data_IF_942729359490
#
_entry.id   IF_942729359490
#
_cell.length_a   1.000
_cell.length_b   1.000
_cell.length_c   1.000
_cell.angle_alpha   90.00
_cell.angle_beta   90.00
_cell.angle_gamma   90.00
#
_symmetry.space_group_name_H-M   'P 1'
#
loop_
_entity.id
_entity.type
_entity.pdbx_description
1 polymer ?
#
# COMPACT_ATOMS: atom_id res chain seq x y z
N UNK A 1 5.27 6.04 5.41
CA UNK A 1 3.52 6.02 5.71
C UNK A 1 2.70 7.26 5.41
N UNK A 2 1.76 6.79 5.10
CA UNK A 2 0.92 8.05 4.82
C UNK A 2 -0.41 7.71 5.59
N UNK A 3 -1.55 8.58 5.45
CA UNK A 3 -3.12 8.53 6.02
C UNK A 3 -3.60 8.32 4.53
N UNK A 4 -4.78 7.70 4.64
CA UNK A 4 -5.35 7.68 2.99
C UNK A 4 -7.24 7.17 3.78
N UNK A 5 -7.96 8.04 2.82
CA UNK A 5 -9.31 8.18 2.91
C UNK A 5 -9.49 7.49 2.13
N UNK A 6 -10.63 6.18 1.76
CA UNK A 6 -11.33 6.04 0.21
C UNK A 6 -12.52 6.37 0.58
N UNK A 7 -13.09 6.73 -0.29
CA UNK A 7 -14.86 6.86 -0.83
C UNK A 7 -15.81 6.15 -1.62
N UNK A 8 -16.56 5.72 -1.43
CA UNK A 8 -16.70 4.61 -2.27
C UNK A 8 -17.34 4.69 -3.39
N UNK A 9 -16.33 3.25 -4.32
CA UNK A 9 -15.93 3.13 -5.06
C UNK A 9 -15.00 3.62 -5.78
N UNK A 10 -13.95 4.07 -4.65
CA UNK A 10 -12.45 4.12 -5.27
C UNK A 10 -11.81 2.86 -5.24
N UNK A 11 -11.02 3.40 -6.22
CA UNK A 11 -9.79 2.07 -7.11
C UNK A 11 -8.19 2.62 -6.73
N UNK A 12 -7.51 2.32 -5.65
CA UNK A 12 -6.34 2.85 -5.44
C UNK A 12 -5.72 1.48 -5.60
N UNK A 13 -3.76 2.06 -6.05
CA UNK A 13 -2.92 0.97 -5.97
C UNK A 13 -1.98 2.43 -5.55
N UNK A 14 -0.57 1.41 -4.85
CA UNK A 14 0.26 2.08 -4.22
C UNK A 14 1.40 0.35 -4.50
N UNK A 15 2.39 1.08 -5.09
CA UNK A 15 3.65 0.54 -5.46
C UNK A 15 4.72 0.91 -5.17
N UNK A 16 5.92 0.60 -5.38
CA UNK A 16 7.58 0.50 -4.70
C UNK A 16 7.92 -0.42 -6.16
N UNK A 17 8.91 0.50 -7.27
CA UNK A 17 9.30 0.17 -8.33
C UNK A 17 10.93 0.09 -8.70
N UNK A 18 11.87 -0.52 -9.35
CA UNK A 18 12.60 0.24 -9.84
C UNK A 18 11.89 1.02 -11.22
N UNK A 19 13.36 1.50 -11.77
CA UNK A 19 13.20 1.97 -13.29
C UNK A 19 13.96 1.05 -14.23
N UNK A 20 14.16 -0.11 -14.08
CA UNK A 20 14.28 -1.25 -14.63
C UNK A 20 13.59 -1.08 -16.21
N UNK A 21 13.76 -1.89 -16.91
CA UNK A 21 12.88 -2.37 -18.21
C UNK A 21 13.16 -3.65 -18.89
N UNK A 22 11.89 -5.00 -18.19
CA UNK A 22 10.99 -4.70 -17.27
C UNK A 22 11.44 -3.84 -15.51
N UNK A 23 10.51 -2.84 -15.20
CA UNK A 23 10.73 -2.86 -13.75
C UNK A 23 10.46 -3.60 -12.86
N UNK A 24 11.10 -3.97 -11.76
CA UNK A 24 10.98 -5.25 -10.75
C UNK A 24 9.80 -4.34 -10.09
N UNK A 25 8.61 -4.90 -9.45
CA UNK A 25 7.59 -3.96 -8.37
C UNK A 25 7.46 -4.73 -7.21
N UNK A 26 8.31 -4.13 -6.51
CA UNK A 26 8.49 -4.75 -4.44
C UNK A 26 7.14 -4.84 -3.75
N UNK A 27 7.26 -3.78 -2.92
CA UNK A 27 5.79 -4.06 -2.29
C UNK A 27 5.07 -3.21 -2.78
N UNK A 28 3.44 -3.65 -2.88
CA UNK A 28 2.58 -3.08 -3.35
C UNK A 28 1.39 -3.45 -2.40
N UNK A 29 0.38 -2.44 -2.53
CA UNK A 29 -1.04 -2.68 -2.47
C UNK A 29 -1.91 -2.32 -2.86
N UNK A 30 -3.35 -3.06 -3.08
CA UNK A 30 -4.33 -2.14 -4.02
C UNK A 30 -6.04 -2.04 -2.87
N UNK A 31 -6.53 -1.30 -2.82
CA UNK A 31 -7.90 -1.24 -2.58
C UNK A 31 -8.52 -1.46 -3.68
N UNK A 32 -9.77 -2.63 -3.57
CA UNK A 32 -11.02 -2.82 -4.69
C UNK A 32 -11.92 -1.76 -4.33
N UNK A 33 -12.95 -1.70 -5.09
CA UNK A 33 -13.94 -0.82 -5.16
C UNK A 33 -15.28 -1.15 -3.30
N UNK A 34 -14.81 -2.38 -3.17
CA UNK A 34 -15.46 -2.73 -2.14
C UNK A 34 -15.21 -2.15 -0.74
N UNK A 35 -13.75 -2.03 -0.68
CA UNK A 35 -12.30 -1.36 0.03
C UNK A 35 -11.67 -2.84 0.66
N UNK A 36 -12.34 -4.09 -0.10
CA UNK A 36 -10.84 -5.11 -0.16
C UNK A 36 -9.52 -4.59 0.11
N UNK A 37 -8.57 -4.70 0.76
CA UNK A 37 -7.11 -4.69 0.83
C UNK A 37 -6.36 -5.88 0.73
N UNK A 38 -6.04 -5.74 -0.61
CA UNK A 38 -4.38 -6.19 -1.19
C UNK A 38 -3.15 -5.93 -0.81
N UNK A 39 -2.26 -6.91 -0.37
CA UNK A 39 -0.83 -6.93 -0.40
C UNK A 39 -0.46 -7.79 -1.06
N UNK A 40 0.57 -7.59 -2.74
CA UNK A 40 0.98 -8.01 -3.63
C UNK A 40 -0.29 -9.94 -3.94
N UNK A 41 -1.31 -8.99 -4.35
CA UNK A 41 -2.54 -9.69 -4.48
C UNK A 41 -2.91 -11.01 -3.80
N UNK A 42 -2.44 -10.87 -2.25
CA UNK A 42 -2.96 -11.21 -1.13
C UNK A 42 -3.98 -10.47 -0.86
N UNK A 43 -5.27 -11.01 -0.46
CA UNK A 43 -6.17 -10.06 0.87
C UNK A 43 -5.76 -10.24 1.76
N UNK A 44 -6.02 -9.17 2.58
CA UNK A 44 -5.43 -8.68 4.01
C UNK A 44 -6.89 -8.80 5.33
N UNK A 45 -7.79 -7.62 4.12
CA UNK A 45 -8.26 -6.74 5.26
C UNK A 45 -9.36 -6.29 4.24
N UNK A 46 -10.21 -5.58 5.38
CA UNK A 46 -11.38 -4.59 4.85
C UNK A 46 -11.34 -3.14 5.09
N UNK A 47 -10.62 -2.28 4.19
CA UNK A 47 -10.41 -0.79 4.67
C UNK A 47 -12.50 0.31 4.44
N UNK A 48 -12.24 0.81 5.65
CA UNK A 48 -13.86 1.76 5.75
C UNK A 48 -13.75 2.49 4.67
N UNK A 49 -14.95 3.46 4.78
CA UNK A 49 -15.19 3.74 3.60
C UNK A 49 -15.39 4.95 4.36
N UNK A 50 -14.89 6.84 3.58
CA UNK A 50 -15.02 8.16 4.56
C UNK A 50 -14.20 7.92 5.89
N UNK A 51 -13.42 7.47 6.03
CA UNK A 51 -12.31 7.45 7.17
C UNK A 51 -11.58 7.05 6.84
N UNK A 52 -9.99 8.13 7.49
CA UNK A 52 -8.74 8.17 7.67
C UNK A 52 -8.36 6.90 8.49
N UNK A 53 -7.31 5.90 7.98
CA UNK A 53 -6.58 5.02 8.68
C UNK A 53 -5.25 5.66 7.77
N UNK A 54 -3.99 5.15 9.04
CA UNK A 54 -2.66 5.37 8.45
C UNK A 54 -2.07 3.86 8.02
N UNK A 55 -1.22 3.76 6.93
CA UNK A 55 -0.59 2.41 5.97
C UNK A 55 0.72 2.98 6.63
N UNK A 56 1.40 1.81 6.96
CA UNK A 56 2.81 2.04 7.16
C UNK A 56 3.06 0.28 6.34
N UNK A 57 4.06 1.00 5.51
CA UNK A 57 5.04 -0.45 5.02
C UNK A 57 6.58 -0.11 5.74
N UNK A 58 6.80 -1.15 5.86
CA UNK A 58 8.41 -1.17 6.00
C UNK A 58 9.13 -2.36 5.11
N UNK A 59 10.11 -1.94 4.01
CA UNK A 59 10.38 -3.32 3.04
C UNK A 59 12.12 -2.15 3.29
N UNK A 60 13.06 -3.42 3.33
CA UNK A 60 13.96 -3.48 2.87
C UNK A 60 14.81 -3.24 1.37
N UNK A 61 15.58 -2.73 0.88
CA UNK A 61 16.04 -1.93 -0.21
C UNK A 61 17.34 -2.23 -0.63
N UNK A 62 17.60 -2.49 -1.77
CA UNK A 62 19.42 -2.97 -2.08
C UNK A 62 20.01 -4.18 -1.29
N UNK A 63 20.98 -3.59 -0.59
CA UNK A 63 21.38 -4.97 0.39
C UNK A 63 20.69 -5.69 1.21
N UNK A 64 19.38 -4.55 1.78
CA UNK A 64 18.71 -4.75 2.95
C UNK A 64 17.58 -5.60 2.34
N UNK A 65 17.24 -5.83 1.26
CA UNK A 65 16.39 -6.62 0.73
C UNK A 65 16.23 -7.86 1.13
N UNK A 66 15.17 -8.63 1.81
CA UNK A 66 14.82 -9.69 2.49
C UNK A 66 13.89 -10.62 0.99
N UNK A 67 13.21 -10.17 0.49
CA UNK A 67 11.83 -10.43 -0.20
C UNK A 67 10.49 -10.55 0.62
N UNK A 68 10.44 -9.98 1.53
CA UNK A 68 9.90 -9.54 1.95
C UNK A 68 9.63 -8.24 3.23
N UNK A 69 8.33 -7.81 3.40
CA UNK A 69 7.88 -6.44 3.94
C UNK A 69 6.98 -6.73 4.54
N UNK A 70 7.06 -5.90 5.91
CA UNK A 70 5.58 -5.90 6.55
C UNK A 70 4.26 -4.34 6.81
N UNK A 71 3.13 -4.20 6.54
CA UNK A 71 2.63 -3.68 6.24
C UNK A 71 1.52 -3.30 7.42
N UNK A 72 1.46 -2.07 8.62
CA UNK A 72 0.85 -1.82 9.45
C UNK A 72 -0.26 -1.16 9.06
N UNK A 73 -1.44 -1.14 9.84
CA UNK A 73 -2.73 -0.21 9.71
C UNK A 73 -3.63 0.32 10.60
N UNK A 74 -3.35 1.86 11.04
CA UNK A 74 -3.90 1.81 12.49
C UNK A 74 -5.49 2.83 11.80
N UNK A 75 -6.05 2.87 12.64
CA UNK A 75 -7.50 3.98 12.43
C UNK A 75 -8.98 3.38 13.26
N UNK A 76 -9.78 4.28 12.91
CA UNK A 76 -10.96 4.11 13.77
C UNK A 76 -11.61 2.81 13.68
N UNK A 77 -11.70 2.03 14.83
CA UNK A 77 -11.94 0.67 14.50
C UNK A 77 -10.55 -0.21 14.90
N UNK A 78 -9.36 0.14 14.78
CA UNK A 78 -8.33 -0.79 14.76
C UNK A 78 -7.55 -0.62 16.16
N UNK A 79 -7.92 -0.83 17.01
CA UNK A 79 -6.78 -0.83 18.27
C UNK A 79 -6.94 -1.59 18.88
N UNK A 80 -5.99 -2.53 19.19
CA UNK A 80 -4.68 -2.44 18.25
C UNK A 80 -4.47 -2.49 17.14
N UNK A 81 -3.30 -1.75 16.42
CA UNK A 81 -3.25 -1.41 15.10
C UNK A 81 -3.47 -2.82 14.78
N UNK A 82 -3.79 -3.29 13.25
CA UNK A 82 -3.33 -4.62 12.28
C UNK A 82 -2.55 -4.40 12.16
N UNK A 83 -1.49 -6.02 12.13
CA UNK A 83 0.12 -5.86 11.29
C UNK A 83 0.21 -7.49 10.55
N UNK A 84 0.48 -7.38 9.23
CA UNK A 84 0.83 -8.12 8.53
C UNK A 84 2.52 -8.31 8.57
N UNK A 85 3.30 -9.09 8.32
CA UNK A 85 4.60 -9.34 8.03
C UNK A 85 4.90 -10.75 7.63
N UNK A 86 5.97 -10.34 6.79
CA UNK A 86 6.54 -11.65 5.70
C UNK A 86 5.42 -11.93 5.09
N UNK A 87 5.40 -10.80 4.13
CA UNK A 87 4.40 -10.32 3.09
C UNK A 87 5.28 -10.18 2.14
N UNK A 88 5.75 -11.27 1.04
CA UNK A 88 6.11 -11.38 -0.08
C UNK A 88 5.89 -10.49 -1.34
N UNK A 89 7.23 -10.40 -1.19
CA UNK A 89 7.84 -9.30 -2.47
C UNK A 89 9.35 -9.54 -3.06
N UNK A 90 9.53 -9.45 -4.62
CA UNK A 90 10.61 -9.47 -5.26
C UNK A 90 11.74 -8.47 -4.60
N UNK A 91 12.97 -9.14 -4.44
CA UNK A 91 13.84 -8.65 -3.84
C UNK A 91 14.30 -7.19 -4.57
N UNK A 92 13.62 -5.62 -3.76
CA UNK A 92 13.78 -4.46 -4.58
C UNK A 92 14.93 -3.79 -4.43
N UNK A 93 15.75 -3.90 -5.59
CA UNK A 93 17.36 -3.80 -5.74
C UNK A 93 17.91 -2.01 -5.30
N UNK A 94 16.82 -1.30 -5.86
CA UNK A 94 16.59 0.26 -5.78
C UNK A 94 15.29 0.43 -5.20
N UNK A 95 14.77 1.27 -4.74
CA UNK A 95 13.55 2.27 -4.50
C UNK A 95 13.86 3.23 -5.46
N UNK A 96 13.10 3.50 -6.93
CA UNK A 96 13.16 4.35 -8.00
C UNK A 96 12.03 5.16 -8.04
N UNK A 97 10.98 4.51 -8.05
CA UNK A 97 9.72 4.92 -8.14
C UNK A 97 8.84 4.43 -6.98
N UNK A 98 8.12 5.78 -6.10
CA UNK A 98 6.58 5.26 -4.96
C UNK A 98 5.70 6.14 -5.55
N UNK A 99 4.89 5.49 -5.91
CA UNK A 99 3.45 6.17 -6.76
C UNK A 99 2.10 6.03 -6.23
N UNK A 100 1.15 6.33 -5.94
CA UNK A 100 -0.06 6.55 -5.77
C UNK A 100 -0.98 6.57 -6.82
N UNK A 101 -1.75 5.97 -7.70
CA UNK A 101 -2.47 5.70 -8.75
C UNK A 101 -4.30 5.76 -8.67
N UNK A 102 -4.67 6.70 -8.82
CA UNK A 102 -6.25 6.30 -9.12
C UNK A 102 -6.52 5.04 -10.20
N UNK A 103 -6.59 3.92 -9.48
CA UNK A 103 -6.65 2.68 -10.96
C UNK A 103 -8.37 2.26 -10.77
N UNK A 104 -8.94 3.26 -11.38
CA UNK A 104 -10.43 3.13 -12.15
C UNK A 104 -10.41 3.91 -13.71
N UNK A 105 -11.40 3.17 -14.04
CA UNK A 105 -12.01 3.74 -15.11
C UNK A 105 -13.18 4.23 -15.00
N UNK A 106 -13.37 5.07 -13.91
CA UNK A 106 -14.61 5.46 -13.58
C UNK A 106 -14.31 6.74 -12.47
N UNK A 107 -15.67 7.43 -12.00
CA UNK A 107 -15.49 8.87 -11.34
C UNK A 107 -15.18 8.02 -9.85
N UNK A 108 -14.31 8.77 -8.89
CA UNK A 108 -14.29 8.12 -7.85
C UNK A 108 -13.22 8.75 -7.38
N UNK A 109 -13.32 9.30 -5.84
CA UNK A 109 -12.46 9.89 -4.47
C UNK A 109 -11.84 9.05 -3.76
N UNK A 110 -10.56 9.39 -3.86
CA UNK A 110 -9.82 9.14 -2.43
C UNK A 110 -8.86 10.10 -1.89
N UNK A 111 -8.81 9.98 -0.57
CA UNK A 111 -7.79 11.51 0.13
C UNK A 111 -6.37 11.15 0.68
N UNK A 112 -5.12 11.40 0.61
CA UNK A 112 -3.75 11.29 0.97
C UNK A 112 -3.56 12.15 1.69
N UNK A 113 -2.86 12.07 2.86
CA UNK A 113 -2.57 13.16 3.89
C UNK A 113 -0.91 12.36 4.59
N UNK A 114 -0.03 13.01 5.73
CA UNK A 114 0.51 12.39 6.12
C UNK A 114 1.64 11.74 5.71
N UNK A 115 1.90 12.07 4.56
CA UNK A 115 3.16 11.47 3.46
C UNK A 115 4.38 11.56 4.12
N UNK A 116 4.73 9.95 4.24
CA UNK A 116 6.29 10.19 5.40
C UNK A 116 7.20 9.19 4.96
N UNK A 117 8.35 9.53 4.10
CA UNK A 117 9.25 8.40 3.64
C UNK A 117 10.54 8.78 4.76
N UNK A 118 11.03 7.54 5.07
CA UNK A 118 12.35 7.44 6.33
C UNK A 118 13.29 6.83 5.99
#
# INVERSE_FOLDING_TARGET
SFAFRREAGALFYHAWRTNDTPYIEGPSIRVTQDGTLTANGKKLTQLPVSRWVTIAIHCGVGKDATGTYSLRIKGEGRTPAEEFRDLPCPKLSRLSWLGFVADANADAVFYLDDISLK
#
